data_IF_371770736417
#
_entry.id   IF_371770736417
#
_cell.length_a   1.000
_cell.length_b   1.000
_cell.length_c   1.000
_cell.angle_alpha   90.00
_cell.angle_beta   90.00
_cell.angle_gamma   90.00
#
_symmetry.space_group_name_H-M   'P 1'
#
loop_
_entity.id
_entity.type
_entity.pdbx_description
1 polymer ?
#
# COMPACT_ATOMS: atom_id res chain seq x y z
N UNK A 1 -28.36 -10.16 -20.57
CA UNK A 1 -28.64 -10.61 -19.06
C UNK A 1 -27.80 -11.65 -18.89
N UNK A 2 -26.69 -11.01 -18.28
CA UNK A 2 -25.60 -12.04 -17.92
C UNK A 2 -25.55 -12.80 -16.23
N UNK A 3 -25.65 -13.92 -16.67
CA UNK A 3 -25.55 -14.98 -15.26
C UNK A 3 -24.53 -14.74 -14.38
N UNK A 4 -25.00 -13.69 -13.45
CA UNK A 4 -24.77 -12.68 -12.35
C UNK A 4 -23.38 -13.88 -11.28
N UNK A 5 -22.20 -14.03 -11.56
CA UNK A 5 -21.67 -15.11 -11.21
C UNK A 5 -21.91 -14.74 -9.47
N UNK A 6 -22.44 -16.09 -9.11
CA UNK A 6 -22.91 -16.45 -7.81
C UNK A 6 -21.37 -17.03 -7.13
N UNK A 7 -20.37 -16.33 -6.91
CA UNK A 7 -19.30 -16.92 -6.30
C UNK A 7 -20.08 -17.22 -4.79
N UNK A 8 -19.99 -18.41 -4.02
CA UNK A 8 -20.02 -18.92 -2.91
C UNK A 8 -19.13 -17.84 -2.27
N UNK A 9 -19.68 -16.58 -1.35
CA UNK A 9 -18.97 -15.41 -0.31
C UNK A 9 -18.65 -16.37 0.42
N UNK A 10 -17.74 -16.65 1.10
CA UNK A 10 -17.03 -17.31 2.52
C UNK A 10 -17.75 -16.27 3.99
N UNK A 11 -18.01 -17.10 4.20
CA UNK A 11 -19.25 -16.05 5.95
C UNK A 11 -18.07 -15.56 7.10
N UNK A 12 -17.77 -14.50 7.33
CA UNK A 12 -17.17 -13.52 7.79
C UNK A 12 -16.75 -14.45 9.11
N UNK A 13 -17.69 -15.62 9.72
CA UNK A 13 -17.73 -16.32 11.00
C UNK A 13 -16.68 -17.70 10.51
N UNK A 14 -16.12 -17.47 9.39
CA UNK A 14 -14.52 -18.26 8.84
C UNK A 14 -13.41 -17.27 9.09
N UNK A 15 -13.39 -16.05 8.60
CA UNK A 15 -12.07 -15.53 9.07
C UNK A 15 -11.98 -15.19 10.36
N UNK A 16 -13.05 -15.22 11.00
CA UNK A 16 -12.91 -14.62 12.76
C UNK A 16 -12.80 -16.49 13.85
N UNK A 17 -13.13 -17.41 13.21
CA UNK A 17 -12.81 -18.87 13.88
C UNK A 17 -11.39 -19.07 13.19
N UNK A 18 -11.05 -19.26 11.81
CA UNK A 18 -9.39 -18.92 12.17
C UNK A 18 -8.37 -18.14 13.16
N UNK A 19 -8.47 -16.86 13.12
CA UNK A 19 -8.27 -16.17 13.94
C UNK A 19 -8.21 -16.57 14.99
N UNK A 20 -9.45 -17.19 15.85
CA UNK A 20 -9.59 -17.53 17.62
C UNK A 20 -8.71 -18.72 17.93
N UNK A 21 -8.25 -19.14 16.73
CA UNK A 21 -7.43 -20.71 16.27
C UNK A 21 -5.87 -19.97 16.62
N UNK A 22 -5.74 -18.96 16.14
CA UNK A 22 -4.63 -18.26 15.92
C UNK A 22 -4.06 -17.68 17.28
N UNK A 23 -4.94 -17.09 18.14
CA UNK A 23 -4.86 -16.48 19.21
C UNK A 23 -3.57 -15.60 19.13
N UNK A 24 -3.32 -14.43 17.84
CA UNK A 24 -2.53 -14.09 17.97
C UNK A 24 -3.10 -12.54 17.09
N UNK A 25 -3.27 -11.42 18.07
CA UNK A 25 -3.42 -10.27 17.04
C UNK A 25 -2.47 -9.65 16.96
N UNK A 26 -2.94 -8.98 15.91
CA UNK A 26 -1.89 -8.17 14.88
C UNK A 26 -1.67 -6.74 15.53
N UNK A 27 -0.08 -6.43 15.95
CA UNK A 27 0.28 -5.25 16.82
C UNK A 27 1.29 -4.34 16.25
N UNK A 28 1.96 -5.31 15.05
CA UNK A 28 3.34 -4.63 14.30
C UNK A 28 3.45 -5.73 12.75
N UNK A 29 4.57 -5.07 12.31
CA UNK A 29 4.94 -6.13 10.86
C UNK A 29 5.30 -6.96 11.12
N UNK A 30 5.72 -7.83 11.74
CA UNK A 30 5.93 -9.13 12.26
C UNK A 30 5.10 -10.23 12.69
N UNK A 31 3.98 -9.60 13.67
CA UNK A 31 2.78 -10.00 13.31
C UNK A 31 1.75 -10.42 12.22
N UNK A 32 1.77 -9.13 11.65
CA UNK A 32 1.21 -9.16 10.03
C UNK A 32 1.82 -10.43 9.03
N UNK A 33 3.42 -10.16 9.26
CA UNK A 33 3.72 -11.13 8.19
C UNK A 33 4.06 -12.53 8.75
N UNK A 34 3.46 -13.26 10.08
CA UNK A 34 2.80 -13.91 11.12
C UNK A 34 1.70 -14.57 10.33
N UNK A 35 0.99 -13.32 10.12
CA UNK A 35 -0.92 -14.01 9.69
C UNK A 35 -1.00 -14.13 8.85
N UNK A 36 0.04 -13.58 7.68
CA UNK A 36 -0.45 -14.12 6.28
C UNK A 36 0.67 -15.46 6.10
N UNK A 37 1.33 -15.32 6.33
CA UNK A 37 2.63 -16.30 6.69
C UNK A 37 1.55 -18.03 6.83
N UNK A 38 0.96 -17.56 8.29
CA UNK A 38 0.24 -19.08 8.49
C UNK A 38 -0.50 -19.26 7.78
N UNK A 39 -1.69 -18.20 7.18
CA UNK A 39 -2.37 -18.80 6.22
C UNK A 39 -2.13 -19.78 5.19
N UNK A 40 -1.10 -19.39 4.61
CA UNK A 40 -0.08 -20.42 3.20
C UNK A 40 0.35 -21.89 4.38
N UNK A 41 0.80 -21.73 5.27
CA UNK A 41 1.45 -22.37 6.22
C UNK A 41 0.34 -23.75 6.76
N UNK A 42 -0.37 -23.13 6.79
CA UNK A 42 -1.96 -23.87 7.30
C UNK A 42 -2.62 -24.82 6.17
N UNK A 43 -3.17 -23.81 5.48
CA UNK A 43 -3.80 -24.51 4.30
C UNK A 43 -2.74 -25.72 3.37
N UNK A 44 -1.68 -25.40 3.82
CA UNK A 44 -0.82 -26.56 3.16
C UNK A 44 -0.95 -27.91 4.68
N UNK A 45 -0.76 -27.70 5.22
CA UNK A 45 -1.23 -28.74 6.02
C UNK A 45 -2.25 -30.01 6.37
N UNK A 46 -2.59 -31.29 6.81
CA UNK A 46 -2.76 -32.07 7.44
C UNK A 46 -4.05 -31.38 7.68
N UNK A 47 -5.09 -32.05 7.10
CA UNK A 47 -6.86 -31.77 7.22
C UNK A 47 -7.35 -31.54 8.63
N UNK A 48 -6.81 -30.09 9.25
CA UNK A 48 -7.72 -30.11 10.28
C UNK A 48 -8.49 -28.93 10.47
N UNK A 49 -8.74 -28.56 11.03
CA UNK A 49 -9.70 -27.21 11.26
C UNK A 49 -9.11 -25.84 10.27
N UNK A 50 -7.79 -25.79 11.14
CA UNK A 50 -7.00 -24.65 11.14
C UNK A 50 -6.96 -24.97 9.51
N UNK A 51 -6.41 -25.35 8.68
CA UNK A 51 -5.86 -26.11 7.27
C UNK A 51 -7.28 -25.70 6.56
N UNK A 52 -8.76 -26.59 6.80
CA UNK A 52 -10.14 -26.21 6.32
C UNK A 52 -9.84 -24.77 6.41
N UNK A 53 -10.23 -24.06 7.42
CA UNK A 53 -10.53 -22.51 7.52
C UNK A 53 -9.04 -21.77 6.49
N UNK A 54 -8.15 -22.02 6.71
CA UNK A 54 -7.36 -21.48 5.83
C UNK A 54 -7.33 -21.22 4.21
N UNK A 55 -7.91 -22.86 3.70
CA UNK A 55 -8.28 -23.51 2.26
C UNK A 55 -9.17 -22.54 1.76
N UNK A 56 -10.48 -22.35 2.60
CA UNK A 56 -11.85 -21.33 2.02
C UNK A 56 -11.16 -20.52 2.36
N UNK A 57 -10.08 -19.28 3.43
CA UNK A 57 -10.05 -18.51 3.02
C UNK A 57 -9.07 -17.85 1.62
N UNK A 58 -8.32 -18.67 1.29
CA UNK A 58 -7.74 -18.68 0.03
C UNK A 58 -8.52 -18.82 -1.19
N UNK A 59 -9.10 -20.03 -0.78
CA UNK A 59 -10.42 -19.98 -2.04
C UNK A 59 -11.37 -18.47 -1.93
N UNK A 60 -11.42 -17.93 -1.26
CA UNK A 60 -12.13 -16.33 -1.18
C UNK A 60 -11.55 -15.45 -2.07
N UNK A 61 -10.16 -15.46 -1.79
CA UNK A 61 -9.21 -14.53 -2.63
C UNK A 61 -9.29 -14.97 -3.77
N UNK A 62 -9.02 -15.59 -4.19
CA UNK A 62 -9.02 -16.29 -5.54
C UNK A 62 -10.22 -15.79 -6.53
N UNK A 63 -11.78 -16.30 -5.54
CA UNK A 63 -12.59 -16.64 -6.44
C UNK A 63 -13.53 -15.46 -6.06
N UNK A 64 -13.08 -14.30 -5.25
CA UNK A 64 -14.10 -13.03 -5.45
C UNK A 64 -13.29 -11.87 -5.40
N UNK A 65 -12.14 -11.88 -4.68
CA UNK A 65 -11.06 -10.63 -5.01
C UNK A 65 -10.29 -10.50 -6.11
N UNK A 66 -9.70 -11.64 -6.88
CA UNK A 66 -8.99 -12.11 -7.68
C UNK A 66 -9.54 -12.49 -9.20
N UNK A 67 -10.86 -12.62 -9.25
CA UNK A 67 -11.73 -13.07 -10.11
C UNK A 67 -11.89 -12.43 -11.17
N UNK A 68 -11.42 -12.62 -12.82
CA UNK A 68 -11.49 -11.56 -14.06
C UNK A 68 -12.26 -10.82 -13.82
N UNK A 69 -13.86 -11.05 -13.91
CA UNK A 69 -14.98 -10.35 -13.79
C UNK A 69 -15.16 -9.26 -13.15
N UNK A 70 -14.73 -9.42 -12.31
CA UNK A 70 -14.39 -8.66 -11.09
C UNK A 70 -13.34 -8.01 -10.17
N UNK A 71 -12.41 -8.15 -10.33
CA UNK A 71 -11.36 -7.49 -9.68
C UNK A 71 -10.69 -6.29 -9.80
N UNK A 72 -11.15 -5.71 -10.98
CA UNK A 72 -11.07 -3.96 -11.68
C UNK A 72 -12.34 -3.18 -10.55
N UNK A 73 -13.00 -3.67 -10.26
CA UNK A 73 -14.26 -3.01 -9.20
C UNK A 73 -13.51 -2.62 -7.78
N UNK A 74 -14.14 -1.40 -7.99
CA UNK A 74 -13.56 -0.76 -6.19
C UNK A 74 -14.38 -1.52 -5.46
N UNK A 75 -15.55 -2.22 -4.66
CA UNK A 75 -16.02 -2.75 -3.92
C UNK A 75 -14.24 -3.83 -3.33
N UNK A 76 -14.33 -4.62 -4.60
CA UNK A 76 -13.11 -5.36 -3.57
C UNK A 76 -12.27 -4.91 -3.15
N UNK A 77 -11.30 -3.40 -3.41
CA UNK A 77 -10.41 -3.12 -2.67
C UNK A 77 -11.13 -3.18 -0.84
N UNK A 78 -12.29 -2.33 -0.73
CA UNK A 78 -13.19 -2.61 0.37
C UNK A 78 -12.87 -3.59 0.94
N UNK A 79 -13.57 -4.77 0.22
CA UNK A 79 -13.85 -6.07 0.79
C UNK A 79 -12.45 -7.03 0.98
N UNK A 80 -11.27 -6.94 0.53
CA UNK A 80 -9.89 -7.03 0.59
C UNK A 80 -9.71 -6.02 1.91
N UNK A 81 -9.51 -5.11 2.14
CA UNK A 81 -9.45 -4.59 3.77
C UNK A 81 -10.77 -5.14 4.86
N UNK A 82 -11.86 -4.86 4.59
CA UNK A 82 -12.46 -5.70 5.31
C UNK A 82 -12.28 -7.51 6.05
N UNK A 83 -11.68 -8.23 5.30
CA UNK A 83 -11.21 -9.16 5.22
C UNK A 83 -9.75 -9.54 6.01
N UNK A 84 -9.00 -8.52 5.30
CA UNK A 84 -7.66 -8.38 6.55
C UNK A 84 -8.03 -7.80 7.92
N UNK A 85 -8.66 -6.82 8.09
CA UNK A 85 -9.21 -6.26 9.45
C UNK A 85 -9.52 -7.87 10.32
N UNK A 86 -10.46 -8.57 9.58
CA UNK A 86 -11.02 -9.55 10.47
C UNK A 86 -10.05 -10.61 10.60
N UNK A 87 -9.47 -10.82 9.66
CA UNK A 87 -8.36 -11.48 10.25
C UNK A 87 -6.84 -11.23 11.22
N UNK A 88 -6.99 -10.21 11.33
CA UNK A 88 -6.41 -9.49 12.13
C UNK A 88 -6.60 -9.16 13.82
N UNK A 89 -7.70 -9.41 13.82
CA UNK A 89 -8.70 -8.11 14.94
C UNK A 89 -8.54 -6.86 14.58
N UNK A 90 -8.40 -6.38 13.78
CA UNK A 90 -7.97 -4.73 12.98
C UNK A 90 -9.68 -4.37 13.15
N UNK A 91 -9.62 -3.09 12.24
CA UNK A 91 -10.34 -1.98 11.84
C UNK A 91 -10.40 -1.48 10.66
N UNK A 92 -11.51 -0.93 10.28
CA UNK A 92 -11.10 0.06 8.89
C UNK A 92 -11.15 1.52 9.15
N UNK A 93 -10.28 2.47 9.05
CA UNK A 93 -10.26 3.75 8.80
C UNK A 93 -11.29 4.67 9.01
N UNK A 94 -11.94 4.37 8.06
CA UNK A 94 -13.81 5.27 7.61
C UNK A 94 -14.08 5.61 8.83
N UNK A 95 -14.32 4.78 10.01
CA UNK A 95 -14.94 4.95 11.16
C UNK A 95 -13.85 5.89 11.89
N UNK A 96 -12.81 6.90 11.69
CA UNK A 96 -12.15 7.60 12.49
C UNK A 96 -12.58 9.33 12.49
N UNK A 97 -12.49 9.84 13.43
CA UNK A 97 -12.85 11.59 12.98
C UNK A 97 -11.37 12.30 12.07
N UNK A 98 -11.45 12.65 11.32
CA UNK A 98 -10.09 13.06 10.52
C UNK A 98 -9.90 14.22 10.73
N UNK A 99 -8.64 14.42 11.72
CA UNK A 99 -8.10 15.77 12.36
C UNK A 99 -6.68 16.16 11.28
N UNK A 100 -6.11 17.36 11.32
CA UNK A 100 -4.77 17.19 10.80
C UNK A 100 -3.77 16.52 12.20
N UNK A 101 -2.67 15.92 12.27
CA UNK A 101 -2.17 16.35 13.35
C UNK A 101 -1.11 17.18 13.49
N UNK A 102 -0.41 17.66 14.27
CA UNK A 102 0.69 18.52 14.62
C UNK A 102 2.41 17.96 14.42
N UNK A 103 2.93 19.34 13.44
CA UNK A 103 4.19 19.21 13.05
C UNK A 103 4.99 17.88 14.15
N UNK A 104 4.67 18.20 14.84
CA UNK A 104 5.62 17.60 16.34
C UNK A 104 5.59 16.22 16.73
N UNK A 105 4.07 15.93 16.30
CA UNK A 105 3.77 14.54 16.15
C UNK A 105 4.25 13.31 14.88
N UNK A 106 4.44 14.21 13.92
CA UNK A 106 5.39 13.57 12.49
C UNK A 106 6.73 13.33 12.29
N UNK A 107 7.75 14.44 12.95
CA UNK A 107 9.02 14.97 12.49
C UNK A 107 9.44 15.08 14.05
N UNK A 108 10.73 14.71 14.35
CA UNK A 108 11.67 15.00 15.10
C UNK A 108 12.14 16.25 14.69
N UNK A 109 12.29 17.42 16.23
CA UNK A 109 12.84 18.44 16.15
C UNK A 109 14.23 19.13 15.51
N UNK A 110 14.42 17.87 15.38
CA UNK A 110 16.09 18.19 14.62
C UNK A 110 15.89 18.44 12.97
N UNK A 111 14.88 17.61 12.46
CA UNK A 111 13.96 17.09 11.27
C UNK A 111 13.51 18.81 10.64
N UNK A 112 12.27 18.79 12.26
CA UNK A 112 11.27 20.65 11.91
C UNK A 112 13.04 21.85 11.79
N UNK A 113 13.32 21.37 12.13
CA UNK A 113 14.43 23.15 11.88
C UNK A 113 14.85 22.70 10.74
N UNK A 114 15.11 22.09 10.03
CA UNK A 114 15.85 21.95 8.81
C UNK A 114 14.56 22.13 7.34
N UNK A 115 13.40 22.47 8.12
CA UNK A 115 12.55 22.68 7.24
C UNK A 115 11.64 24.16 7.62
N UNK A 116 11.46 24.99 5.90
CA UNK A 116 10.62 25.77 6.31
C UNK A 116 9.09 25.54 6.89
N UNK A 117 8.50 26.71 7.50
CA UNK A 117 7.18 26.73 8.21
C UNK A 117 6.38 26.72 7.73
N UNK A 118 6.44 27.09 6.30
CA UNK A 118 5.13 26.98 5.42
C UNK A 118 4.99 25.35 4.80
N UNK A 119 5.82 24.70 5.35
CA UNK A 119 5.69 23.43 4.56
C UNK A 119 5.47 22.47 5.70
N UNK A 120 5.02 22.79 6.68
CA UNK A 120 4.25 21.98 7.79
C UNK A 120 3.15 21.83 7.66
N UNK A 121 2.35 22.94 7.25
CA UNK A 121 0.78 22.54 7.19
C UNK A 121 0.82 21.33 5.71
N UNK A 122 1.22 21.69 4.83
CA UNK A 122 1.84 20.94 3.42
C UNK A 122 2.10 18.99 3.90
N UNK A 123 2.86 18.87 4.86
CA UNK A 123 3.21 17.84 5.94
C UNK A 123 1.70 17.05 6.09
N UNK A 124 1.50 18.19 7.37
CA UNK A 124 0.21 17.56 7.93
C UNK A 124 -0.94 17.45 6.93
N UNK A 125 -1.57 18.07 6.25
CA UNK A 125 -2.41 17.89 5.25
C UNK A 125 -1.91 16.33 4.53
N UNK A 126 -0.98 16.12 3.96
CA UNK A 126 -0.74 14.94 2.86
C UNK A 126 -0.75 13.82 3.64
N UNK A 127 -0.04 13.77 5.07
CA UNK A 127 -0.07 12.67 5.81
C UNK A 127 -1.13 12.21 6.15
N UNK A 128 -2.52 13.40 6.56
CA UNK A 128 -3.81 13.05 6.95
C UNK A 128 -4.18 11.26 6.67
N UNK A 129 -3.72 10.62 7.43
CA UNK A 129 -4.44 9.21 8.22
C UNK A 129 -4.04 8.05 6.98
N UNK A 130 -3.51 8.03 6.08
CA UNK A 130 -3.64 7.09 5.32
C UNK A 130 -3.42 5.28 5.40
N UNK A 131 -3.29 5.32 6.76
CA UNK A 131 -4.06 3.67 7.21
C UNK A 131 -5.09 3.26 6.93
N UNK A 132 -5.30 2.17 5.67
CA UNK A 132 -6.79 1.97 5.57
C UNK A 132 -6.85 0.64 6.70
N UNK A 133 -5.87 0.21 7.59
CA UNK A 133 -6.34 -0.85 8.73
C UNK A 133 -5.61 -0.10 9.65
N UNK A 134 -6.30 -0.75 10.64
CA UNK A 134 -5.58 -0.12 12.35
C UNK A 134 -6.20 -0.99 13.56
N UNK A 135 -5.22 -1.61 13.78
CA UNK A 135 -4.82 -2.84 15.26
C UNK A 135 -4.01 -1.45 16.25
N UNK A 136 -4.58 -2.09 16.91
CA UNK A 136 -4.66 -1.79 18.30
C UNK A 136 -4.09 -2.52 19.74
N UNK A 137 -2.95 -2.08 19.97
CA UNK A 137 -2.22 -2.99 20.94
C UNK A 137 -2.74 -2.40 22.64
N UNK A 138 -3.21 -2.92 23.57
CA UNK A 138 -4.13 -2.61 24.48
C UNK A 138 -2.91 -3.06 25.55
N UNK A 139 -1.68 -3.71 25.08
CA UNK A 139 -0.49 -3.63 25.94
C UNK A 139 0.17 -2.39 26.08
N UNK A 140 0.28 -1.56 25.53
CA UNK A 140 1.38 -0.48 24.97
C UNK A 140 0.85 0.77 24.71
N UNK A 141 -0.52 0.65 25.07
CA UNK A 141 -1.41 1.76 24.09
C UNK A 141 -1.20 2.52 22.96
N UNK A 142 -1.02 1.43 21.98
CA UNK A 142 -0.81 1.90 20.76
C UNK A 142 -1.70 2.03 20.03
N UNK A 143 -1.39 2.21 18.96
CA UNK A 143 -2.00 1.23 17.22
C UNK A 143 -1.16 1.34 16.30
N UNK A 144 -0.90 0.15 15.58
CA UNK A 144 -0.25 -0.63 13.99
C UNK A 144 -1.54 -0.28 13.15
N UNK A 145 -0.98 0.61 12.30
CA UNK A 145 -1.81 1.10 11.27
C UNK A 145 -1.10 0.53 9.79
N UNK A 146 -2.03 0.06 9.32
CA UNK A 146 -1.21 -0.60 7.53
C UNK A 146 -2.07 0.13 6.54
N UNK A 147 -1.39 0.52 5.50
CA UNK A 147 -2.42 1.09 3.86
C UNK A 147 -2.44 0.10 2.79
N UNK A 148 -3.65 -0.07 2.47
CA UNK A 148 -3.59 -1.22 1.58
C UNK A 148 -3.38 -0.48 -0.16
N UNK A 149 -2.73 -1.35 -0.75
CA UNK A 149 -2.22 -0.87 -2.16
C UNK A 149 -3.00 -2.45 -3.08
N UNK A 150 -3.93 -2.67 -3.50
CA UNK A 150 -4.69 -2.79 -4.03
C UNK A 150 -4.53 -2.85 -5.62
N UNK A 151 -3.76 -4.04 -6.47
CA UNK A 151 -3.30 -3.75 -8.26
C UNK A 151 -3.51 -5.13 -9.12
N UNK A 152 -3.84 -4.40 -10.10
CA UNK A 152 -3.61 -5.66 -11.29
C UNK A 152 -2.37 -5.94 -11.95
N UNK A 153 -2.40 -7.31 -12.30
CA UNK A 153 -0.75 -7.42 -12.46
C UNK A 153 -0.12 -6.73 -13.50
N UNK A 154 -0.69 -6.24 -14.57
CA UNK A 154 -0.13 -5.61 -15.80
C UNK A 154 -0.09 -4.21 -15.15
N UNK A 155 -0.50 -3.39 -14.03
CA UNK A 155 -0.19 -1.93 -13.56
C UNK A 155 0.93 -2.61 -13.17
N UNK A 156 1.75 -1.76 -13.91
CA UNK A 156 3.58 -1.38 -13.29
C UNK A 156 3.65 -0.09 -12.48
N UNK A 157 2.48 0.64 -12.11
CA UNK A 157 2.47 1.79 -11.45
C UNK A 157 1.97 1.99 -9.95
N UNK A 158 2.08 2.20 -8.74
CA UNK A 158 1.50 2.48 -7.65
C UNK A 158 0.75 3.67 -7.24
N UNK A 159 0.04 3.92 -6.67
CA UNK A 159 -0.58 5.00 -6.28
C UNK A 159 -0.47 5.11 -5.14
N UNK A 160 0.57 6.39 -4.19
CA UNK A 160 0.96 6.31 -2.52
C UNK A 160 0.04 7.44 -2.23
N UNK A 161 -0.43 8.44 -3.45
CA UNK A 161 -1.22 9.25 -2.90
C UNK A 161 -0.78 10.41 -2.64
N UNK A 162 -1.52 11.29 -1.61
CA UNK A 162 -1.15 12.76 -1.38
C UNK A 162 0.84 13.03 -1.06
N UNK A 163 1.71 13.54 -1.84
CA UNK A 163 2.80 13.76 -1.51
C UNK A 163 3.08 15.32 -2.84
N UNK A 164 2.94 16.52 -2.27
CA UNK A 164 2.71 17.51 -2.55
C UNK A 164 4.24 17.93 -2.96
N UNK A 165 4.56 17.75 -4.43
CA UNK A 165 5.55 18.23 -4.90
C UNK A 165 5.88 19.91 -4.52
N UNK A 166 5.21 21.01 -4.19
CA UNK A 166 6.02 22.45 -4.35
C UNK A 166 6.60 22.30 -2.76
N UNK A 167 6.29 21.17 -1.61
CA UNK A 167 7.19 21.10 -0.81
C UNK A 167 8.35 20.80 -0.72
N UNK A 168 8.84 20.14 -2.00
CA UNK A 168 10.19 19.95 -2.34
C UNK A 168 11.01 21.33 -2.67
N UNK A 169 10.30 21.92 -3.33
CA UNK A 169 11.26 22.59 -4.54
C UNK A 169 11.14 24.36 -3.64
N UNK A 170 10.03 24.60 -3.23
CA UNK A 170 9.67 25.72 -2.34
C UNK A 170 11.16 26.06 -1.47
N UNK A 171 11.08 27.50 -1.88
CA UNK A 171 12.35 28.22 -0.96
C UNK A 171 13.88 27.38 -1.53
N UNK A 172 14.02 26.11 -2.18
CA UNK A 172 15.21 25.52 -3.01
C UNK A 172 15.54 26.11 -4.27
N UNK A 173 14.48 26.37 -4.88
CA UNK A 173 14.31 26.80 -6.71
C UNK A 173 13.79 27.74 -6.93
N UNK A 174 13.75 28.53 -8.30
CA UNK A 174 13.00 29.15 -8.38
C UNK A 174 11.49 29.26 -8.46
N UNK A 175 10.93 30.51 -8.21
CA UNK A 175 9.10 30.71 -8.24
C UNK A 175 8.47 30.13 -8.88
N UNK A 176 9.06 29.81 -10.19
CA UNK A 176 8.66 29.34 -11.73
C UNK A 176 8.14 27.82 -11.55
N UNK A 177 9.08 26.70 -10.59
CA UNK A 177 8.97 25.99 -10.52
C UNK A 177 7.38 25.67 -9.70
N UNK A 178 6.84 26.39 -9.13
CA UNK A 178 5.58 26.28 -7.40
C UNK A 178 4.70 25.96 -9.02
N UNK A 179 4.91 26.98 -10.27
CA UNK A 179 3.48 26.87 -11.50
C UNK A 179 3.39 25.39 -12.23
N UNK A 180 4.47 24.54 -11.87
CA UNK A 180 4.38 23.36 -12.12
C UNK A 180 2.97 22.58 -11.39
N UNK A 181 2.25 21.45 -12.18
CA UNK A 181 1.50 20.66 -11.68
C UNK A 181 0.17 21.60 -11.75
N UNK A 182 -0.39 22.62 -11.37
CA UNK A 182 -1.49 23.27 -10.96
C UNK A 182 -2.03 23.90 -12.24
N UNK A 183 -1.10 24.83 -12.79
CA UNK A 183 -1.26 25.44 -14.32
C UNK A 183 -0.29 25.04 -15.18
N UNK A 184 0.81 24.51 -15.47
CA UNK A 184 1.84 24.21 -16.30
C UNK A 184 2.46 23.02 -16.03
N UNK A 185 2.69 21.84 -17.02
CA UNK A 185 3.02 20.44 -17.05
C UNK A 185 4.39 20.24 -17.22
N UNK A 186 5.40 21.94 -17.98
CA UNK A 186 6.51 21.63 -18.26
C UNK A 186 7.15 23.15 -18.06
N UNK A 187 8.46 23.18 -17.70
CA UNK A 187 9.29 24.42 -17.79
C UNK A 187 10.16 24.33 -18.46
N UNK A 188 10.98 25.24 -19.61
CA UNK A 188 12.32 25.37 -20.11
C UNK A 188 13.04 26.13 -19.53
N UNK A 189 14.19 25.71 -18.81
CA UNK A 189 15.26 26.77 -18.03
C UNK A 189 16.33 26.25 -18.33
N UNK A 190 17.07 27.47 -18.17
CA UNK A 190 18.92 27.81 -19.22
C UNK A 190 19.41 27.65 -17.70
N UNK A 191 20.54 26.91 -17.43
CA UNK A 191 21.11 26.85 -16.29
C UNK A 191 22.58 27.80 -16.60
N UNK A 192 22.34 28.90 -15.42
CA UNK A 192 23.06 30.13 -16.30
C UNK A 192 24.69 29.81 -16.19
N UNK A 193 25.21 28.24 -15.21
CA UNK A 193 26.19 28.07 -14.88
C UNK A 193 26.90 27.22 -15.57
N UNK A 194 25.64 26.06 -16.30
CA UNK A 194 26.55 25.46 -17.38
C UNK A 194 26.24 25.57 -18.61
N UNK A 195 25.13 26.80 -18.94
CA UNK A 195 24.76 27.14 -20.33
C UNK A 195 23.74 25.73 -21.04
N UNK A 196 23.16 25.42 -20.29
CA UNK A 196 22.28 24.37 -20.69
C UNK A 196 20.90 24.61 -20.57
N UNK A 197 20.73 23.89 -21.37
CA UNK A 197 18.86 24.10 -21.78
C UNK A 197 18.34 22.56 -20.90
N UNK A 198 17.36 23.20 -19.71
CA UNK A 198 16.84 21.55 -18.98
C UNK A 198 15.34 21.92 -18.95
N UNK A 199 14.74 20.90 -19.84
CA UNK A 199 13.23 20.85 -19.87
C UNK A 199 12.58 19.83 -18.65
N UNK A 200 12.14 20.23 -17.95
CA UNK A 200 11.72 20.06 -16.19
C UNK A 200 9.83 19.86 -16.66
N UNK A 201 9.73 19.17 -15.63
CA UNK A 201 8.16 18.69 -15.48
C UNK A 201 8.28 17.30 -14.52
N UNK A 202 7.01 17.23 -14.12
CA UNK A 202 6.92 16.53 -13.53
C UNK A 202 5.59 14.52 -13.92
N UNK A 203 5.55 14.35 -15.26
CA UNK A 203 4.71 13.64 -15.76
C UNK A 203 5.40 12.55 -16.14
N UNK A 204 6.93 12.61 -15.82
CA UNK A 204 7.63 10.85 -16.81
C UNK A 204 8.84 11.12 -15.65
N UNK A 205 9.54 9.96 -15.87
CA UNK A 205 10.91 9.68 -14.98
C UNK A 205 11.97 10.71 -15.96
N UNK A 206 11.71 10.94 -17.38
CA UNK A 206 12.94 11.08 -17.98
C UNK A 206 12.92 13.05 -17.69
N UNK A 207 11.56 13.44 -17.30
CA UNK A 207 11.59 15.16 -16.70
C UNK A 207 11.62 14.96 -15.37
N UNK A 208 11.70 13.87 -14.30
CA UNK A 208 12.33 13.96 -13.15
C UNK A 208 13.71 13.99 -13.39
N UNK A 209 14.04 13.02 -14.24
CA UNK A 209 15.68 13.26 -14.27
C UNK A 209 16.45 14.50 -14.93
N UNK A 210 15.36 15.48 -15.60
CA UNK A 210 15.99 16.77 -16.19
C UNK A 210 15.80 17.66 -14.74
N UNK A 211 14.68 17.51 -13.94
CA UNK A 211 14.70 18.17 -12.62
C UNK A 211 16.26 17.71 -11.69
N UNK A 212 16.10 16.81 -11.56
CA UNK A 212 17.47 16.36 -10.50
C UNK A 212 18.82 16.67 -11.34
N UNK A 213 18.93 16.64 -12.34
CA UNK A 213 20.28 17.47 -13.34
C UNK A 213 20.47 19.08 -12.78
N UNK A 214 18.91 19.83 -13.35
CA UNK A 214 19.23 20.99 -13.05
C UNK A 214 19.36 21.26 -11.70
N UNK A 215 18.92 20.98 -10.91
CA UNK A 215 18.90 21.11 -9.48
C UNK A 215 20.53 20.43 -8.78
N UNK A 216 21.35 19.53 -9.46
CA UNK A 216 22.61 19.60 -9.35
C UNK A 216 23.75 20.32 -9.75
N UNK A 217 22.97 21.15 -11.07
CA UNK A 217 23.23 21.80 -12.34
C UNK A 217 24.03 23.09 -11.44
N UNK A 218 22.99 23.78 -10.56
CA UNK A 218 23.03 24.77 -9.68
C UNK A 218 23.46 24.23 -7.97
N UNK A 219 23.89 23.50 -8.14
CA UNK A 219 24.71 22.98 -6.08
C UNK A 219 24.00 22.92 -5.00
N UNK A 220 22.36 22.35 -5.39
CA UNK A 220 21.40 22.50 -4.66
C UNK A 220 21.00 21.23 -4.38
N UNK A 221 21.53 20.18 -4.81
CA UNK A 221 21.23 18.71 -5.00
C UNK A 221 20.86 17.78 -3.48
N UNK A 222 22.03 18.13 -2.67
CA UNK A 222 21.83 17.73 -1.40
C UNK A 222 20.72 18.23 -0.42
N UNK A 223 20.46 19.61 -0.73
CA UNK A 223 19.48 20.38 -0.04
C UNK A 223 18.24 19.94 -0.55
N UNK A 224 18.02 19.27 -1.86
CA UNK A 224 16.78 18.87 -2.29
C UNK A 224 16.84 17.68 -2.03
N UNK A 225 17.68 16.36 -1.82
CA UNK A 225 17.25 15.14 -1.26
C UNK A 225 16.57 15.25 0.56
N UNK A 226 17.89 16.24 1.38
CA UNK A 226 17.20 16.04 2.23
C UNK A 226 16.06 16.44 2.75
N UNK A 227 15.85 17.83 2.09
CA UNK A 227 14.15 18.19 1.91
C UNK A 227 13.23 17.11 1.97
N UNK A 228 13.39 16.10 0.77
CA UNK A 228 12.33 15.09 0.01
C UNK A 228 12.27 14.30 1.42
N UNK A 229 13.62 13.62 1.74
CA UNK A 229 13.24 12.53 2.74
C UNK A 229 12.16 12.79 4.00
N UNK A 230 12.88 13.92 4.44
CA UNK A 230 12.14 15.01 5.49
C UNK A 230 10.78 14.93 5.45
N UNK A 231 10.28 15.55 4.69
CA UNK A 231 9.24 16.04 3.56
C UNK A 231 8.32 13.91 3.46
N UNK A 232 9.08 13.05 3.31
CA UNK A 232 8.40 11.67 2.62
C UNK A 232 8.40 10.87 4.24
N UNK A 233 9.21 11.02 4.92
CA UNK A 233 8.89 10.63 6.31
C UNK A 233 8.03 11.29 7.39
N UNK A 234 8.04 12.48 7.00
CA UNK A 234 6.69 13.30 7.68
C UNK A 234 5.13 12.30 7.23
N UNK A 235 5.02 12.49 5.71
CA UNK A 235 4.01 11.99 4.98
C UNK A 235 3.69 10.63 5.17
N UNK A 236 4.41 9.83 5.18
CA UNK A 236 4.48 8.09 5.20
C UNK A 236 4.72 7.81 6.35
N UNK A 237 4.03 7.40 7.35
CA UNK A 237 4.65 6.63 8.62
C UNK A 237 3.94 5.47 8.66
N UNK A 238 2.89 4.55 7.44
CA UNK A 238 2.41 3.39 7.81
C UNK A 238 3.15 2.43 7.06
N UNK A 239 2.87 1.01 7.61
CA UNK A 239 3.27 0.11 6.44
C UNK A 239 2.38 0.10 5.66
N UNK A 240 2.82 -1.23 4.40
CA UNK A 240 2.17 -1.15 3.39
C UNK A 240 2.25 -2.43 3.01
N UNK A 241 0.47 -2.98 2.61
CA UNK A 241 0.29 -4.12 2.02
C UNK A 241 -0.06 -3.75 0.54
N UNK A 242 1.09 -3.99 -0.35
CA UNK A 242 1.00 -4.53 -1.56
C UNK A 242 -0.06 -5.92 -2.04
N UNK A 243 -1.22 -6.05 -2.75
CA UNK A 243 -1.58 -6.96 -3.12
C UNK A 243 -2.42 -7.05 -4.73
N UNK A 244 -1.87 -8.07 -5.12
CA UNK A 244 -1.67 -7.78 -6.80
C UNK A 244 -3.13 -9.01 -7.21
N UNK A 245 -3.84 -8.28 -7.15
CA UNK A 245 -5.42 -9.46 -7.85
C UNK A 245 -5.05 -10.19 -9.46
N UNK A 246 -4.36 -10.86 -8.99
CA UNK A 246 -3.70 -12.46 -9.86
C UNK A 246 -4.87 -13.61 -9.70
N UNK A 247 -5.22 -13.41 -10.46
CA UNK A 247 -6.82 -15.03 -10.58
C UNK A 247 -5.99 -16.55 -10.50
N UNK A 248 -4.88 -16.72 -11.23
CA UNK A 248 -4.07 -17.96 -10.57
C UNK A 248 -3.35 -17.60 -9.34
N UNK A 249 -2.95 -16.79 -8.80
CA UNK A 249 -1.58 -16.44 -7.65
C UNK A 249 -2.18 -15.42 -6.22
N UNK A 250 -2.29 -16.32 -5.21
CA UNK A 250 -1.88 -15.36 -4.20
C UNK A 250 -0.61 -14.49 -4.50
N UNK A 251 -0.77 -12.96 -4.49
CA UNK A 251 0.23 -12.13 -4.35
C UNK A 251 0.50 -11.28 -3.82
N UNK A 252 1.04 -11.07 -2.53
CA UNK A 252 0.91 -10.24 -1.10
C UNK A 252 2.24 -10.19 -0.80
N UNK A 253 2.62 -8.67 -0.36
CA UNK A 253 3.66 -8.11 -0.26
C UNK A 253 3.61 -7.42 0.66
N UNK A 254 4.42 -7.33 1.96
CA UNK A 254 4.78 -6.54 3.17
C UNK A 254 5.92 -5.59 2.97
N UNK A 255 5.96 -4.11 2.80
CA UNK A 255 6.49 -3.11 2.59
C UNK A 255 6.36 -2.34 4.13
N UNK A 256 7.63 -2.23 5.05
CA UNK A 256 7.91 -1.48 5.99
C UNK A 256 7.80 -0.18 6.22
N UNK A 257 7.31 1.16 6.81
CA UNK A 257 7.87 2.32 6.65
C UNK A 257 9.24 2.35 6.68
N UNK A 258 10.33 1.26 7.28
CA UNK A 258 11.57 1.44 7.15
C UNK A 258 11.98 1.00 5.97
N UNK A 259 11.50 -0.11 5.25
CA UNK A 259 11.76 -0.46 3.90
C UNK A 259 11.17 0.68 2.75
N UNK A 260 10.30 1.40 2.97
CA UNK A 260 10.02 2.09 2.18
C UNK A 260 10.85 3.72 1.59
N UNK A 261 10.92 3.97 3.02
CA UNK A 261 12.01 4.93 3.66
C UNK A 261 13.30 4.66 3.00
N UNK A 262 13.98 3.89 3.05
CA UNK A 262 15.12 2.96 2.73
C UNK A 262 15.18 2.66 1.21
N UNK A 263 13.52 2.21 0.06
CA UNK A 263 13.61 2.29 -0.95
C UNK A 263 13.47 3.97 -2.14
N UNK A 264 13.17 5.09 -1.47
CA UNK A 264 12.72 6.31 -1.16
C UNK A 264 14.64 6.90 -1.60
N UNK A 265 15.23 7.04 -0.18
CA UNK A 265 16.24 7.29 0.09
C UNK A 265 17.67 6.92 -0.78
N UNK A 266 17.33 5.37 -1.32
CA UNK A 266 18.08 4.97 -2.49
C UNK A 266 17.99 5.08 -3.86
N UNK A 267 16.69 5.13 -4.06
CA UNK A 267 16.24 6.39 -5.43
C UNK A 267 17.03 7.11 -5.68
N UNK A 268 16.46 8.08 -4.39
CA UNK A 268 17.36 9.78 -4.49
C UNK A 268 19.04 9.68 -4.49
N UNK A 269 19.50 8.72 -3.48
CA UNK A 269 21.24 9.39 -3.15
C UNK A 269 21.75 8.00 -4.53
N UNK A 270 21.40 7.01 -4.33
CA UNK A 270 21.81 5.92 -5.34
C UNK A 270 21.60 6.65 -7.20
N UNK A 271 20.15 6.96 -6.99
CA UNK A 271 19.89 6.32 -8.56
C UNK A 271 19.47 7.87 -9.19
N UNK A 272 19.40 8.90 -8.38
CA UNK A 272 18.92 10.57 -8.95
C UNK A 272 19.68 10.70 -10.60
N UNK A 273 20.89 10.07 -10.87
CA UNK A 273 21.13 9.82 -12.25
C UNK A 273 20.68 8.91 -13.28
N UNK A 274 20.08 8.13 -12.62
CA UNK A 274 19.45 7.08 -13.72
C UNK A 274 18.07 7.01 -12.87
N UNK A 275 17.33 7.33 -13.63
CA UNK A 275 15.80 7.53 -12.83
C UNK A 275 15.07 6.24 -13.24
N UNK A 276 15.62 5.32 -14.34
CA UNK A 276 14.99 3.95 -14.85
C UNK A 276 14.93 3.46 -13.57
N UNK A 277 15.91 3.22 -13.05
CA UNK A 277 16.09 2.62 -11.54
C UNK A 277 15.39 3.21 -10.15
N UNK A 278 15.32 4.31 -9.99
CA UNK A 278 14.02 4.76 -9.59
C UNK A 278 12.96 4.20 -9.19
N UNK A 279 12.46 4.41 -7.95
CA UNK A 279 10.78 4.14 -7.36
C UNK A 279 10.35 5.18 -7.84
N UNK A 280 10.86 6.44 -7.88
CA UNK A 280 9.98 7.68 -8.58
C UNK A 280 9.55 7.75 -9.94
N UNK A 281 8.36 7.76 -10.02
CA UNK A 281 8.07 7.55 -11.55
C UNK A 281 7.48 9.55 -12.20
N UNK A 282 6.61 9.95 -11.28
CA UNK A 282 5.71 10.85 -11.66
C UNK A 282 4.92 11.15 -10.73
N UNK A 283 5.28 12.49 -10.77
CA UNK A 283 3.31 13.18 -9.98
C UNK A 283 2.34 13.33 -11.30
N UNK A 284 1.00 12.89 -10.54
CA UNK A 284 -0.46 13.24 -10.93
C UNK A 284 -1.10 14.16 -9.92
N UNK A 285 -1.76 15.32 -10.85
CA UNK A 285 -1.42 16.01 -9.85
C UNK A 285 -0.66 16.40 -8.58
N UNK A 286 -1.49 16.05 -6.92
CA UNK A 286 -0.24 16.06 -6.00
C UNK A 286 -0.06 14.90 -5.42
N UNK A 287 -0.21 13.91 -6.09
CA UNK A 287 0.06 12.06 -5.75
C UNK A 287 1.29 11.81 -6.42
N UNK A 288 1.97 11.15 -5.37
CA UNK A 288 3.25 10.73 -5.74
C UNK A 288 3.11 9.26 -6.62
N UNK A 289 3.41 8.85 -8.02
CA UNK A 289 2.76 7.35 -8.37
C UNK A 289 4.89 7.26 -8.61
N UNK A 290 4.38 5.22 -8.65
CA UNK A 290 5.72 5.16 -8.17
C UNK A 290 6.17 3.37 -9.24
N UNK A 291 7.35 3.15 -9.00
CA UNK A 291 7.66 2.32 -9.89
C UNK A 291 7.39 0.55 -8.99
N UNK A 292 5.95 0.08 -9.29
CA UNK A 292 6.02 -1.70 -8.50
C UNK A 292 7.04 -2.46 -8.47
N UNK A 293 7.93 -2.60 -9.78
CA UNK A 293 8.81 -3.63 -9.69
C UNK A 293 10.53 -3.20 -9.03
N UNK A 294 9.88 -1.88 -9.06
CA UNK A 294 11.41 -0.84 -7.97
C UNK A 294 11.04 -1.52 -6.39
N UNK A 295 9.84 -1.12 -6.16
CA UNK A 295 9.39 -1.11 -4.76
C UNK A 295 9.19 -2.62 -3.67
N UNK A 296 8.61 -3.47 -5.15
CA UNK A 296 8.93 -4.83 -4.35
C UNK A 296 10.15 -5.47 -4.09
N UNK A 297 10.84 -4.70 -4.76
CA UNK A 297 12.26 -5.45 -4.04
C UNK A 297 12.59 -5.25 -3.10
N UNK A 298 12.16 -4.22 -2.57
CA UNK A 298 12.29 -3.77 -0.54
C UNK A 298 11.38 -4.78 0.47
N UNK A 299 9.74 -4.82 -0.60
CA UNK A 299 9.35 -5.53 0.60
C UNK A 299 9.95 -6.65 1.45
N UNK A 300 9.86 -6.48 2.91
CA UNK A 300 10.19 -7.20 3.86
C UNK A 300 10.44 -9.15 4.05
N UNK A 301 8.70 -9.21 3.67
CA UNK A 301 7.69 -9.98 3.27
C UNK A 301 6.97 -10.57 2.11
N UNK A 302 7.06 -11.15 1.33
CA UNK A 302 6.41 -11.65 0.42
C UNK A 302 5.85 -12.94 -0.17
N UNK A 303 4.48 -13.30 -0.44
CA UNK A 303 3.94 -14.15 -0.85
C UNK A 303 3.54 -14.01 -2.41
N UNK A 304 4.25 -14.97 -3.31
CA UNK A 304 3.81 -15.58 -4.65
C UNK A 304 3.88 -16.60 -5.18
N UNK A 305 2.56 -17.26 -5.03
CA UNK A 305 2.39 -18.93 -5.03
C UNK A 305 0.99 -18.98 -5.76
N UNK A 306 1.28 -20.07 -6.49
CA UNK A 306 -0.22 -20.23 -7.27
C UNK A 306 -1.16 -21.16 -5.96
N UNK A 307 -3.01 -20.52 -6.19
CA UNK A 307 -3.82 -20.90 -5.42
C UNK A 307 -3.97 -22.67 -5.72
N UNK A 308 -3.48 -23.46 -7.00
CA UNK A 308 -3.39 -24.67 -7.42
C UNK A 308 -2.64 -25.21 -6.14
N UNK A 309 -1.81 -24.78 -5.64
CA UNK A 309 -1.07 -25.61 -4.37
C UNK A 309 -1.22 -25.31 -3.14
N UNK A 310 -2.19 -24.66 -2.64
CA UNK A 310 -3.40 -24.62 -1.40
C UNK A 310 -4.12 -25.51 -1.94
N UNK A 311 -5.58 -25.73 -2.55
CA UNK A 311 -6.53 -26.50 -2.55
C UNK A 311 -6.90 -26.95 -4.07
N UNK A 312 -7.70 -28.41 -4.13
CA UNK A 312 -8.60 -28.68 -5.02
C UNK A 312 -9.74 -27.29 -4.81
N UNK A 313 -10.31 -26.86 -5.81
CA UNK A 313 -11.05 -26.34 -6.18
C UNK A 313 -12.26 -27.14 -6.19
N UNK A 314 -12.46 -28.52 -6.56
CA UNK A 314 -13.60 -29.03 -6.74
C UNK A 314 -13.74 -29.85 -5.44
N UNK A 315 -12.77 -30.34 -4.48
CA UNK A 315 -13.01 -30.89 -3.21
C UNK A 315 -13.60 -29.29 -2.50
N UNK A 316 -13.43 -28.00 -2.39
CA UNK A 316 -13.48 -27.20 -1.29
C UNK A 316 -14.97 -26.73 -1.79
N UNK A 317 -15.42 -26.74 -2.96
CA UNK A 317 -16.62 -26.27 -3.27
C UNK A 317 -18.03 -27.24 -2.88
N UNK A 318 -17.50 -28.64 -2.59
CA UNK A 318 -18.19 -29.69 -2.39
C UNK A 318 -18.10 -29.83 -0.80
N UNK A 319 -17.23 -29.45 0.00
CA UNK A 319 -17.19 -29.06 1.44
C UNK A 319 -18.02 -27.70 1.76
N UNK A 320 -18.28 -26.78 0.95
CA UNK A 320 -19.15 -25.60 0.75
C UNK A 320 -20.40 -26.00 0.60
N UNK A 321 -20.69 -26.78 0.31
CA UNK A 321 -22.42 -26.94 -0.55
C UNK A 321 -22.37 -28.04 0.79
N UNK A 322 -21.66 -28.62 1.42
CA UNK A 322 -21.96 -30.20 2.49
C UNK A 322 -22.47 -28.80 3.91
N UNK A 323 -21.51 -27.80 4.24
CA UNK A 323 -22.14 -26.49 5.34
C UNK A 323 -23.42 -26.13 5.22
N UNK A 324 -23.49 -25.49 3.87
CA UNK A 324 -24.77 -25.05 3.73
C UNK A 324 -26.02 -26.09 3.59
N UNK A 325 -25.81 -26.88 3.75
CA UNK A 325 -26.76 -28.66 3.72
C UNK A 325 -26.89 -28.31 4.94
N UNK A 326 -25.87 -28.60 5.94
CA UNK A 326 -25.77 -28.49 7.67
C UNK A 326 -26.67 -27.43 7.94
N UNK A 327 -26.50 -26.15 7.44
CA UNK A 327 -27.06 -25.22 7.80
C UNK A 327 -28.47 -25.12 7.69
N UNK A 328 -28.82 -25.49 6.56
CA UNK A 328 -30.26 -25.15 5.73
C UNK A 328 -31.25 -26.40 7.02
N UNK A 329 -30.30 -27.58 7.21
CA UNK A 329 -31.11 -29.02 7.84
C UNK A 329 -31.28 -28.60 9.55
N UNK A 330 -30.29 -27.34 10.00
CA UNK A 330 -30.61 -27.39 11.06
C UNK A 330 -31.38 -26.07 11.41
N UNK A 331 -31.90 -25.52 10.27
CA UNK A 331 -32.70 -24.34 10.34
C UNK A 331 -34.23 -24.84 10.39
N UNK A 332 -34.52 -26.14 9.63
CA UNK A 332 -34.98 -26.94 9.19
C UNK A 332 -35.64 -27.49 10.46
N UNK A 333 -34.41 -28.22 11.05
CA UNK A 333 -35.01 -28.93 12.76
C UNK A 333 -35.05 -27.97 13.45
N UNK A 334 -34.99 -26.82 13.56
CA UNK A 334 -35.31 -25.88 14.22
C UNK A 334 -36.82 -24.96 14.09
N UNK A 335 -37.39 -25.63 13.24
CA UNK A 335 -38.57 -24.92 12.75
C UNK A 335 -38.80 -23.78 12.18
N UNK A 336 -37.81 -23.28 11.83
CA UNK A 336 -37.23 -21.53 10.83
C UNK A 336 -37.50 -21.77 9.76
#
# INVERSE_FOLDING_TARGET
MDKILKFPIIPQSVYERYRAIKRRPVTDSDSMSSLLGNILRDSLSDNNEASTLAKLILFDLKNYLNHPAIYKEKYTANALETRLALLGDGRTSDDLPKTNPTINILLEEEKIQKIPSEIFTKICSNFREKGDLIFYNPRINSSYKISIKSLVPENNEINFGAFDFTSLVQNILDPAFLALGERRSKLTILSEETQTEFEIGRGSKAQLQQLFNYVNSIGKLDEFIERWEIVFEGVFKEDIIIYIKDYNKCRMYLLTNADFKRCISDSLRNHWHEFSKSAINRWEGNSIRMDKNVILRYCSFEIDQEFSDFFDESTIVAKFNELENIKATQLVRLGL
#
